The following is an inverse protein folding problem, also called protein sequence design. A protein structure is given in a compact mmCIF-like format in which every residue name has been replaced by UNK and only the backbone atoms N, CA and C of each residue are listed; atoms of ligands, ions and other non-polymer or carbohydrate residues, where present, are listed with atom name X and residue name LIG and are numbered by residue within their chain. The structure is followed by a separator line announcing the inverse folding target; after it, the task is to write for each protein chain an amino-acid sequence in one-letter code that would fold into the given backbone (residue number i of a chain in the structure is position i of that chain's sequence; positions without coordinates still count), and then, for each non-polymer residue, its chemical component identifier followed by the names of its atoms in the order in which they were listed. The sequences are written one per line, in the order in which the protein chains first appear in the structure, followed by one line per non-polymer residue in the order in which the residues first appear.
data_IF_136674749915
#
_entry.id   IF_136674749915
#
_cell.length_a   1.000
_cell.length_b   1.000
_cell.length_c   1.000
_cell.angle_alpha   90.00
_cell.angle_beta   90.00
_cell.angle_gamma   90.00
#
_symmetry.space_group_name_H-M   'P 1'
#
loop_
_entity.id
_entity.type
_entity.pdbx_description
1 polymer ?
#
# COMPACT_ATOMS: atom_id res chain seq x y z
N UNK A 1 25.61 -3.58 -1.16
CA UNK A 1 26.02 -2.57 0.04
C UNK A 1 26.98 -2.91 0.46
N UNK A 2 27.94 -2.27 1.31
CA UNK A 2 29.30 -2.61 1.97
C UNK A 2 29.33 -3.28 3.19
N UNK A 3 29.67 -3.40 4.25
CA UNK A 3 29.13 -3.55 5.90
C UNK A 3 29.63 -1.76 6.42
N UNK A 4 30.38 -1.10 5.97
CA UNK A 4 30.55 0.48 6.69
C UNK A 4 29.37 0.83 6.01
N UNK A 5 28.49 0.66 5.25
CA UNK A 5 27.69 1.50 4.24
C UNK A 5 26.21 0.92 5.09
N UNK A 6 25.98 -0.47 5.53
CA UNK A 6 25.38 -0.84 6.43
C UNK A 6 25.15 0.09 7.63
N UNK A 7 26.58 -0.23 8.32
CA UNK A 7 26.71 0.73 9.55
C UNK A 7 25.97 1.90 9.60
N UNK A 8 26.52 2.51 8.77
CA UNK A 8 26.06 3.91 8.14
C UNK A 8 24.90 4.21 8.15
N UNK A 9 23.98 3.44 7.46
CA UNK A 9 22.47 3.86 7.40
C UNK A 9 21.36 3.16 8.89
N UNK A 10 22.39 2.03 9.44
CA UNK A 10 22.01 1.94 10.71
C UNK A 10 21.85 3.08 12.06
N UNK A 11 23.59 3.42 12.00
CA UNK A 11 23.11 4.64 12.71
C UNK A 11 22.47 6.20 12.58
N UNK A 12 22.37 5.86 11.19
CA UNK A 12 21.66 6.74 10.94
C UNK A 12 19.88 7.10 11.12
N UNK A 13 19.19 5.49 11.06
CA UNK A 13 18.37 5.45 11.38
C UNK A 13 18.27 5.09 12.77
N UNK A 14 19.09 5.04 14.06
CA UNK A 14 18.94 5.35 15.57
C UNK A 14 18.76 6.16 15.89
N UNK A 15 18.07 7.18 15.62
CA UNK A 15 17.55 8.19 15.79
C UNK A 15 16.42 8.92 15.87
N UNK A 16 15.68 8.98 16.87
CA UNK A 16 14.02 8.93 16.72
C UNK A 16 13.16 9.66 15.81
N UNK A 17 13.86 10.86 15.61
CA UNK A 17 13.47 11.36 14.44
C UNK A 17 14.09 11.64 12.80
N UNK A 18 15.06 11.11 12.59
CA UNK A 18 15.60 10.80 11.57
C UNK A 18 14.63 9.50 11.57
N UNK A 19 14.04 8.37 11.99
CA UNK A 19 13.45 7.12 12.03
C UNK A 19 11.88 7.94 11.69
N UNK A 20 11.54 8.75 12.29
CA UNK A 20 10.27 9.87 11.91
C UNK A 20 10.25 10.40 10.46
N UNK A 21 11.26 11.00 10.17
CA UNK A 21 11.77 11.49 8.95
C UNK A 21 11.31 10.35 7.98
N UNK A 22 12.45 9.54 7.77
CA UNK A 22 12.81 8.48 6.60
C UNK A 22 11.55 7.78 6.88
N UNK A 23 10.37 7.55 7.79
CA UNK A 23 9.17 6.80 7.62
C UNK A 23 7.96 7.92 6.90
N UNK A 24 8.12 8.98 7.04
CA UNK A 24 7.04 9.89 6.56
C UNK A 24 7.63 9.83 5.31
N UNK A 25 8.67 10.15 4.96
CA UNK A 25 9.44 10.24 3.32
C UNK A 25 9.36 8.53 2.60
N UNK A 26 8.68 7.31 3.22
CA UNK A 26 8.54 6.69 2.69
C UNK A 26 7.35 6.28 2.45
N UNK A 27 5.95 7.41 3.51
CA UNK A 27 4.71 6.98 3.25
C UNK A 27 4.34 7.86 1.52
N UNK A 28 5.23 8.88 1.84
CA UNK A 28 5.15 9.58 0.59
C UNK A 28 5.67 9.51 -0.79
N UNK A 29 6.24 8.07 -0.75
CA UNK A 29 7.09 7.58 -1.67
C UNK A 29 7.82 8.47 -3.18
N UNK A 30 7.41 8.73 -4.23
CA UNK A 30 7.86 8.99 -5.19
C UNK A 30 7.26 10.39 -5.27
N UNK A 31 6.28 11.31 -4.26
CA UNK A 31 5.83 12.69 -4.26
C UNK A 31 7.19 13.17 -3.58
N UNK A 32 7.94 12.96 -2.13
CA UNK A 32 8.72 12.86 -1.21
C UNK A 32 8.16 14.23 -0.67
N UNK A 33 8.83 14.96 0.21
CA UNK A 33 7.94 15.82 1.05
C UNK A 33 9.27 17.03 1.42
N UNK A 34 8.78 18.19 0.99
CA UNK A 34 9.71 19.63 1.42
C UNK A 34 9.97 19.84 2.76
N UNK A 35 11.23 20.40 2.90
CA UNK A 35 11.73 20.78 4.38
C UNK A 35 10.43 21.34 5.43
N UNK A 36 9.61 22.28 4.47
CA UNK A 36 8.61 22.88 5.32
C UNK A 36 7.74 22.18 5.68
N UNK A 37 7.38 21.24 5.31
CA UNK A 37 5.98 20.10 5.48
C UNK A 37 6.43 19.15 6.33
N UNK A 38 7.67 18.91 6.27
CA UNK A 38 8.32 17.62 7.45
C UNK A 38 8.73 18.28 9.01
N UNK A 39 8.65 19.71 8.51
CA UNK A 39 9.10 20.32 10.13
C UNK A 39 7.38 20.77 10.62
N UNK A 40 6.63 20.66 9.78
CA UNK A 40 5.03 20.89 10.43
C UNK A 40 4.51 19.68 10.78
N UNK A 41 4.63 18.61 10.09
CA UNK A 41 3.98 17.13 10.25
C UNK A 41 4.99 16.89 11.56
N UNK A 42 6.27 16.50 11.77
CA UNK A 42 7.09 16.06 12.97
C UNK A 42 7.08 17.16 14.09
N UNK A 43 6.79 18.39 13.81
CA UNK A 43 7.20 19.74 14.96
C UNK A 43 8.43 19.45 15.15
N UNK A 44 9.19 19.76 13.93
CA UNK A 44 10.93 19.59 14.24
C UNK A 44 11.21 20.94 14.24
N UNK A 45 11.73 21.61 14.54
CA UNK A 45 12.70 23.11 14.44
C UNK A 45 13.42 22.74 13.01
N UNK A 46 13.48 23.83 11.90
CA UNK A 46 13.86 24.08 10.65
C UNK A 46 15.81 23.67 11.16
N UNK A 47 16.14 24.52 11.87
CA UNK A 47 17.69 23.73 12.08
C UNK A 47 17.71 22.63 12.57
N UNK A 48 17.04 21.68 13.88
CA UNK A 48 17.39 19.96 13.50
C UNK A 48 16.25 19.12 12.63
N UNK A 49 15.95 20.07 11.54
CA UNK A 49 15.56 19.07 10.64
C UNK A 49 16.75 19.28 9.32
N UNK A 50 17.24 20.37 9.32
CA UNK A 50 18.12 20.54 8.65
C UNK A 50 19.46 19.16 8.93
N UNK A 51 19.66 19.07 10.32
CA UNK A 51 20.48 18.41 10.57
C UNK A 51 20.29 16.94 9.77
N UNK A 52 18.86 16.80 10.80
CA UNK A 52 18.76 15.21 10.35
C UNK A 52 18.66 14.80 9.20
N UNK A 53 18.34 15.87 7.98
CA UNK A 53 18.00 15.43 6.72
C UNK A 53 19.94 15.51 5.82
N UNK A 54 20.79 16.38 6.60
CA UNK A 54 22.25 15.93 5.90
C UNK A 54 22.96 14.57 6.46
N UNK A 55 22.21 14.62 7.69
CA UNK A 55 22.71 12.81 8.26
C UNK A 55 22.42 11.49 7.09
N UNK A 56 20.86 11.79 6.98
CA UNK A 56 20.19 10.61 6.38
C UNK A 56 20.42 10.75 4.64
N UNK A 57 21.27 11.95 4.24
CA UNK A 57 21.49 11.71 2.89
C UNK A 57 23.04 11.66 2.65
N UNK A 58 23.19 11.99 3.44
CA UNK A 58 25.38 11.39 3.99
C UNK A 58 24.84 10.11 4.07
N UNK A 59 24.07 9.16 4.58
CA UNK A 59 23.59 7.43 4.77
C UNK A 59 23.04 7.28 3.44
N UNK A 60 22.85 8.45 2.40
CA UNK A 60 22.00 7.43 0.98
C UNK A 60 20.86 7.13 1.78
N UNK A 61 20.07 7.27 2.97
CA UNK A 61 18.80 6.78 2.64
C UNK A 61 17.74 7.54 2.08
N UNK A 62 17.97 9.16 2.02
CA UNK A 62 16.96 10.26 1.28
C UNK A 62 17.97 10.33 0.10
N UNK A 63 16.84 10.50 -1.02
CA UNK A 63 17.59 11.90 -1.69
C UNK A 63 16.76 13.17 -2.06
N UNK A 64 17.93 14.18 -2.47
CA UNK A 64 17.10 15.67 -2.36
C UNK A 64 17.02 16.07 -4.23
N UNK A 65 15.71 16.20 -4.44
CA UNK A 65 16.06 17.33 -6.00
C UNK A 65 15.12 18.54 -5.69
N UNK A 66 16.00 19.64 -6.82
CA UNK A 66 15.15 20.99 -6.68
C UNK A 66 14.46 20.97 -7.59
N UNK A 67 12.84 21.43 -7.20
CA UNK A 67 11.39 21.30 -7.85
C UNK A 67 11.29 23.10 -8.29
N UNK A 68 11.68 23.94 -9.02
CA UNK A 68 11.75 25.21 -9.50
C UNK A 68 12.13 25.30 -7.84
N UNK A 69 11.76 26.36 -7.13
CA UNK A 69 11.59 27.36 -5.92
C UNK A 69 12.29 26.40 -4.41
N UNK A 70 11.65 25.25 -4.44
CA UNK A 70 11.41 24.25 -3.76
C UNK A 70 12.51 23.12 -3.86
N UNK A 71 12.75 22.54 -2.26
CA UNK A 71 13.65 20.86 -2.43
C UNK A 71 13.00 20.43 -1.72
N UNK A 72 12.47 19.39 -2.84
CA UNK A 72 11.89 17.70 -2.12
C UNK A 72 12.77 16.75 -1.76
N UNK A 73 12.70 16.18 -0.64
CA UNK A 73 12.95 15.04 -0.22
C UNK A 73 12.43 13.88 -0.25
N UNK A 74 12.81 12.71 -0.73
CA UNK A 74 12.22 11.59 -1.43
C UNK A 74 13.22 10.25 -0.33
N UNK A 75 12.41 9.04 -0.15
CA UNK A 75 13.09 8.42 0.81
C UNK A 75 13.72 7.13 0.04
N UNK A 76 15.09 6.77 -0.79
CA UNK A 76 15.93 6.11 -1.18
C UNK A 76 15.75 4.61 -1.23
N UNK A 77 14.73 4.10 -1.67
CA UNK A 77 13.96 2.97 -1.62
C UNK A 77 15.66 1.66 -1.79
N UNK A 78 15.87 2.11 -3.08
CA UNK A 78 17.19 0.84 -3.10
C UNK A 78 18.12 0.93 -2.19
N UNK A 79 18.45 1.96 -1.51
CA UNK A 79 19.51 1.39 -0.76
C UNK A 79 18.74 1.22 0.90
N UNK A 80 17.45 1.24 1.09
CA UNK A 80 17.01 0.47 1.92
C UNK A 80 16.57 -0.96 1.81
N UNK A 81 16.25 -1.46 0.69
CA UNK A 81 16.04 -3.12 -0.18
C UNK A 81 17.49 -3.34 0.21
N UNK A 82 18.66 -2.83 -0.36
CA UNK A 82 20.18 -3.47 0.25
C UNK A 82 20.62 -3.61 1.52
N UNK A 83 19.86 -2.67 2.37
CA UNK A 83 20.03 -2.67 3.93
C UNK A 83 19.49 -3.82 4.48
N UNK A 84 17.99 -3.98 3.89
CA UNK A 84 17.43 -5.19 4.80
C UNK A 84 17.35 -6.77 3.90
N UNK A 85 18.24 -6.56 2.39
CA UNK A 85 18.68 -7.49 2.05
C UNK A 85 19.49 -8.32 2.90
N UNK A 86 20.89 -7.26 3.08
CA UNK A 86 22.06 -7.53 3.79
C UNK A 86 21.94 -8.19 4.99
N UNK A 87 20.60 -7.49 5.95
CA UNK A 87 20.51 -7.90 7.30
C UNK A 87 19.74 -9.26 7.54
N UNK A 88 19.31 -9.67 6.36
CA UNK A 88 17.94 -10.87 5.67
C UNK A 88 19.00 -12.16 5.06
N UNK A 89 20.39 -11.95 4.67
CA UNK A 89 21.24 -12.72 4.50
C UNK A 89 21.60 -13.67 5.51
N UNK A 90 21.66 -14.91 5.40
CA UNK A 90 21.82 -15.80 6.51
C UNK A 90 20.38 -16.05 7.00
N UNK A 91 19.44 -15.60 7.04
CA UNK A 91 18.14 -15.33 7.90
C UNK A 91 17.75 -17.14 7.58
N UNK A 92 17.87 -17.52 6.23
CA UNK A 92 17.19 -18.77 5.88
C UNK A 92 17.86 -20.09 5.86
N UNK A 93 18.93 -19.89 6.42
CA UNK A 93 20.19 -21.17 6.71
C UNK A 93 20.05 -21.12 8.28
N UNK A 94 19.59 -20.45 9.12
CA UNK A 94 19.20 -20.70 10.60
C UNK A 94 18.31 -22.08 10.56
N UNK A 95 18.67 -23.11 11.45
CA UNK A 95 17.81 -23.84 11.45
C UNK A 95 16.66 -23.71 12.65
N UNK A 96 15.28 -22.94 12.71
CA UNK A 96 14.57 -22.45 13.50
C UNK A 96 14.92 -21.99 14.63
N UNK A 97 15.23 -20.81 15.27
CA UNK A 97 15.29 -20.83 16.61
C UNK A 97 13.57 -21.14 17.04
N UNK A 98 13.81 -21.73 18.42
CA UNK A 98 12.61 -22.16 19.11
C UNK A 98 11.45 -20.83 19.22
N UNK A 99 10.21 -21.34 18.62
CA UNK A 99 9.11 -20.68 19.09
C UNK A 99 9.10 -21.47 20.79
N UNK A 100 8.53 -20.70 21.28
CA UNK A 100 8.22 -20.79 22.44
C UNK A 100 6.96 -21.64 22.56
N UNK A 101 6.85 -22.76 23.46
CA UNK A 101 5.57 -23.86 23.42
C UNK A 101 4.69 -22.79 23.07
N UNK A 102 3.98 -22.73 22.29
CA UNK A 102 2.23 -22.31 22.41
C UNK A 102 1.42 -22.98 24.25
N UNK A 103 0.86 -21.50 25.32
CA UNK A 103 -0.14 -22.02 26.24
C UNK A 103 -0.81 -23.11 26.08
N UNK A 104 -0.73 -24.28 26.49
CA UNK A 104 -2.21 -25.43 26.95
C UNK A 104 -2.36 -26.24 25.82
N UNK A 105 -2.11 -26.89 25.84
CA UNK A 105 -3.07 -28.24 25.75
C UNK A 105 -2.57 -29.69 26.74
N UNK A 106 -3.26 -29.91 27.77
CA UNK A 106 -2.73 -30.94 28.29
C UNK A 106 -2.29 -32.40 28.09
N UNK A 107 -1.18 -32.44 28.93
CA UNK A 107 -0.40 -33.71 29.14
C UNK A 107 -0.99 -34.94 29.15
N UNK A 108 -1.05 -36.17 28.07
CA UNK A 108 -1.51 -37.47 28.57
C UNK A 108 -0.40 -38.28 28.05
N UNK A 109 0.48 -39.15 28.17
CA UNK A 109 1.49 -39.66 28.11
C UNK A 109 0.93 -41.52 27.91
N UNK A 110 0.92 -42.27 26.77
CA UNK A 110 0.71 -43.84 27.08
C UNK A 110 -0.50 -43.98 26.31
N UNK A 111 -0.10 -44.55 25.08
CA UNK A 111 -0.46 -46.10 24.41
C UNK A 111 0.08 -46.07 22.81
N UNK A 112 0.50 -47.01 22.87
CA UNK A 112 0.83 -47.73 21.49
C UNK A 112 -0.32 -48.65 21.05
N UNK A 113 -0.93 -47.68 19.65
CA UNK A 113 -1.75 -48.38 18.58
C UNK A 113 -1.79 -48.26 17.60
N UNK A 114 -1.03 -49.61 16.51
CA UNK A 114 -0.81 -50.39 15.00
C UNK A 114 -1.66 -49.08 14.12
N UNK A 115 -0.96 -49.15 13.16
CA UNK A 115 -1.60 -48.93 11.87
C UNK A 115 -2.51 -49.96 11.52
N UNK A 116 -3.83 -49.18 11.22
CA UNK A 116 -4.49 -49.53 9.84
C UNK A 116 -5.31 -48.54 9.20
N UNK A 117 -5.30 -48.34 7.83
CA UNK A 117 -6.08 -47.74 6.81
C UNK A 117 -7.57 -46.92 7.30
N UNK A 118 -7.50 -45.47 7.27
CA UNK A 118 -8.43 -44.90 7.15
C UNK A 118 -8.16 -43.59 6.18
N UNK A 119 -8.59 -43.48 4.73
CA UNK A 119 -8.49 -43.24 3.69
C UNK A 119 -9.34 -41.18 4.22
N UNK A 120 -9.14 -40.30 4.53
CA UNK A 120 -9.67 -39.67 5.09
C UNK A 120 -9.24 -38.13 4.16
N UNK A 121 -10.16 -37.94 3.00
CA UNK A 121 -10.28 -36.83 1.95
C UNK A 121 -10.34 -35.31 2.54
N UNK A 122 -9.54 -35.22 3.62
CA UNK A 122 -8.58 -33.38 3.69
C UNK A 122 -7.29 -33.37 3.88
N UNK A 123 -7.23 -32.62 2.45
CA UNK A 123 -5.63 -32.15 2.50
C UNK A 123 -6.40 -30.33 2.67
N UNK A 124 -6.05 -29.53 3.01
CA UNK A 124 -6.11 -28.49 3.17
C UNK A 124 -5.47 -28.15 1.60
N UNK A 125 -5.99 -27.77 0.65
CA UNK A 125 -5.17 -26.86 -0.54
C UNK A 125 -4.48 -25.59 -0.12
N UNK A 126 -3.47 -26.23 -0.40
CA UNK A 126 -2.42 -25.27 -0.20
C UNK A 126 -2.73 -24.14 -1.49
N UNK A 127 -2.70 -22.67 -0.60
CA UNK A 127 -2.93 -21.78 -1.78
C UNK A 127 -1.69 -21.73 -2.41
N UNK A 128 -0.94 -22.49 -3.12
CA UNK A 128 0.08 -21.91 -4.20
C UNK A 128 -0.30 -20.95 -4.47
N UNK A 129 0.61 -19.87 -4.53
CA UNK A 129 0.66 -18.31 -5.73
C UNK A 129 -0.06 -18.64 -7.02
N UNK A 130 -1.19 -18.60 -7.80
CA UNK A 130 -1.20 -18.58 -8.88
C UNK A 130 0.06 -17.41 -9.80
N UNK A 131 0.78 -17.80 -10.50
CA UNK A 131 2.14 -17.56 -11.54
C UNK A 131 1.19 -16.13 -12.47
N UNK A 132 -0.09 -15.66 -11.81
CA UNK A 132 -0.24 -14.54 -12.27
C UNK A 132 -0.35 -13.47 -11.81
N UNK A 133 -0.89 -12.32 -12.46
CA UNK A 133 -1.13 -10.79 -11.61
C UNK A 133 -2.34 -10.65 -11.27
N UNK A 134 -2.73 -10.31 -10.33
CA UNK A 134 -3.47 -9.87 -9.42
C UNK A 134 -4.35 -8.89 -9.76
N UNK A 135 -5.99 -8.98 -9.98
CA UNK A 135 -6.54 -8.10 -10.48
C UNK A 135 -7.17 -7.75 -9.46
N UNK A 136 -7.36 -5.92 -9.00
CA UNK A 136 -7.62 -5.10 -8.31
C UNK A 136 -8.93 -4.18 -9.10
N UNK A 137 -10.04 -4.02 -8.48
CA UNK A 137 -11.30 -3.18 -8.89
C UNK A 137 -11.24 -1.95 -7.94
N UNK A 138 -10.69 -1.10 -8.36
CA UNK A 138 -11.14 0.20 -7.03
C UNK A 138 -12.54 0.73 -7.46
N UNK A 139 -13.40 1.18 -6.42
CA UNK A 139 -14.78 1.61 -6.89
C UNK A 139 -14.85 2.69 -6.06
N UNK A 140 -15.76 3.76 -6.39
CA UNK A 140 -16.13 4.83 -5.80
C UNK A 140 -17.53 5.21 -6.95
N UNK A 141 -18.34 6.18 -6.42
CA UNK A 141 -19.46 6.79 -7.01
C UNK A 141 -18.76 7.34 -8.08
N UNK A 142 -18.60 8.02 -8.59
CA UNK A 142 -18.52 9.08 -10.10
C UNK A 142 -16.92 8.44 -11.11
N UNK A 143 -16.21 7.16 -10.40
CA UNK A 143 -15.03 7.12 -10.84
C UNK A 143 -14.46 8.07 -11.52
N UNK A 144 -14.05 9.69 -10.91
CA UNK A 144 -13.91 10.43 -11.40
C UNK A 144 -12.18 11.04 -10.87
N UNK A 145 -12.48 10.77 -9.62
CA UNK A 145 -10.70 11.11 -8.58
C UNK A 145 -10.58 10.03 -8.04
N UNK A 146 -11.11 9.67 -6.42
CA UNK A 146 -10.43 8.36 -5.60
C UNK A 146 -10.01 7.28 -6.41
N UNK A 147 -10.90 6.66 -7.10
CA UNK A 147 -10.73 5.14 -7.79
C UNK A 147 -9.33 5.23 -8.68
N UNK A 148 -9.58 6.46 -9.30
CA UNK A 148 -8.80 6.92 -10.86
C UNK A 148 -7.15 7.12 -10.02
N UNK A 149 -7.21 7.89 -8.89
CA UNK A 149 -5.61 7.89 -8.60
C UNK A 149 -5.38 6.61 -8.03
N UNK A 150 -5.95 5.68 -7.17
CA UNK A 150 -5.89 4.46 -6.82
C UNK A 150 -5.65 3.28 -7.73
N UNK A 151 -6.00 3.11 -9.10
CA UNK A 151 -5.75 2.84 -10.28
C UNK A 151 -4.30 3.12 -10.30
N UNK A 152 -3.94 4.01 -10.69
CA UNK A 152 -2.60 4.92 -11.32
C UNK A 152 -1.74 4.25 -10.58
N UNK A 153 -2.19 4.44 -8.69
CA UNK A 153 -1.27 4.34 -7.86
C UNK A 153 -0.90 2.97 -7.57
N UNK A 154 -1.64 1.87 -7.72
CA UNK A 154 -1.62 0.69 -7.64
C UNK A 154 -0.73 0.07 -8.91
N UNK A 155 -1.07 0.20 -10.14
CA UNK A 155 -0.88 0.00 -11.96
C UNK A 155 0.66 0.65 -11.11
N UNK A 156 1.22 1.46 -10.99
CA UNK A 156 2.37 1.83 -11.14
C UNK A 156 3.23 1.42 -9.82
N UNK A 157 2.96 1.28 -8.62
CA UNK A 157 3.50 0.39 -7.67
C UNK A 157 3.68 -0.75 -7.47
N UNK A 158 2.37 -1.42 -8.32
CA UNK A 158 2.38 -3.36 -7.80
C UNK A 158 3.43 -3.80 -8.68
N UNK A 159 4.31 -3.05 -9.45
CA UNK A 159 5.47 -3.45 -10.47
C UNK A 159 5.08 -5.17 -11.08
N UNK A 160 3.92 -5.12 -11.80
CA UNK A 160 3.44 -6.12 -12.32
C UNK A 160 3.02 -7.63 -11.70
N UNK A 161 3.36 -7.44 -10.55
CA UNK A 161 2.69 -8.14 -9.71
C UNK A 161 0.65 -8.00 -9.34
N UNK A 162 0.56 -6.85 -9.95
CA UNK A 162 -1.06 -6.38 -9.47
C UNK A 162 -1.06 -5.54 -10.92
N UNK A 163 -2.60 -5.53 -11.41
CA UNK A 163 -3.00 -4.98 -12.36
C UNK A 163 -4.33 -4.76 -11.96
N UNK A 164 -4.87 -3.07 -12.07
CA UNK A 164 -5.31 -2.45 -11.16
C UNK A 164 -6.47 -1.73 -12.35
N UNK A 165 -7.98 -1.53 -12.04
CA UNK A 165 -8.26 -1.46 -12.44
C UNK A 165 -9.74 -0.26 -11.70
N UNK A 166 -10.46 0.68 -11.95
CA UNK A 166 -11.41 1.64 -11.84
C UNK A 166 -12.57 1.69 -11.97
N UNK A 167 -13.29 1.56 -11.51
CA UNK A 167 -15.41 2.02 -11.39
C UNK A 167 -15.81 2.43 -10.83
N UNK A 168 -17.18 3.30 -11.16
CA UNK A 168 -17.85 3.81 -10.56
C UNK A 168 -19.45 3.26 -10.83
N UNK A 169 -19.94 3.57 -9.44
CA UNK A 169 -21.86 2.95 -9.57
C UNK A 169 -22.29 4.02 -10.26
N UNK A 170 -22.23 5.71 -10.35
CA UNK A 170 -22.93 6.34 -11.02
C UNK A 170 -21.86 7.31 -11.75
N UNK A 171 -21.17 6.68 -12.58
CA UNK A 171 -19.47 6.91 -13.45
C UNK A 171 -20.11 8.17 -14.04
N UNK A 172 -19.30 9.66 -13.77
CA UNK A 172 -18.98 11.36 -14.33
C UNK A 172 -19.03 10.88 -15.71
N UNK A 173 -18.38 9.92 -16.02
CA UNK A 173 -18.65 10.22 -17.78
C UNK A 173 -17.28 10.74 -17.95
N UNK A 174 -16.21 11.29 -17.03
CA UNK A 174 -14.87 12.22 -17.70
C UNK A 174 -13.90 11.81 -16.25
N UNK A 175 -13.14 11.81 -16.13
CA UNK A 175 -11.94 12.06 -15.01
C UNK A 175 -11.65 13.39 -14.64
N UNK A 176 -11.50 13.66 -13.43
CA UNK A 176 -11.82 14.68 -13.20
C UNK A 176 -10.09 15.57 -13.38
N UNK A 177 -10.28 16.26 -13.81
CA UNK A 177 -9.03 17.68 -14.57
C UNK A 177 -8.02 17.46 -13.25
N UNK A 178 -8.38 17.59 -11.46
CA UNK A 178 -7.14 17.94 -10.77
C UNK A 178 -6.64 16.59 -10.40
N UNK A 179 -7.35 15.78 -11.03
CA UNK A 179 -6.50 14.10 -10.43
C UNK A 179 -5.78 13.54 -11.24
N UNK A 180 -5.92 13.76 -12.64
CA UNK A 180 -5.18 13.88 -14.01
C UNK A 180 -3.80 15.40 -13.54
N UNK A 181 -3.82 16.52 -12.84
CA UNK A 181 -2.92 17.10 -12.79
C UNK A 181 -1.85 16.32 -11.94
N UNK A 182 -2.54 16.12 -10.95
CA UNK A 182 -1.95 15.58 -9.96
C UNK A 182 -0.76 14.58 -10.19
N UNK A 183 -1.80 13.20 -10.98
CA UNK A 183 -1.09 12.51 -11.14
C UNK A 183 -0.10 12.78 -12.52
N UNK A 184 -0.12 13.48 -12.90
CA UNK A 184 0.92 13.95 -14.17
C UNK A 184 2.40 14.75 -13.31
N UNK A 185 1.61 15.51 -12.69
CA UNK A 185 2.99 16.41 -11.19
C UNK A 185 3.62 15.32 -10.86
N UNK A 186 2.91 13.83 -10.55
CA UNK A 186 3.76 13.38 -9.96
C UNK A 186 4.45 11.82 -10.26
N UNK A 187 4.56 12.19 -11.59
CA UNK A 187 5.04 11.52 -13.03
C UNK A 187 4.13 10.30 -13.01
N UNK A 188 3.36 9.73 -12.81
CA UNK A 188 2.17 8.79 -13.13
C UNK A 188 1.70 8.61 -14.13
N UNK A 189 1.87 7.81 -15.24
CA UNK A 189 0.86 7.29 -16.36
C UNK A 189 -0.45 7.32 -16.19
N UNK A 190 -0.99 8.42 -16.71
CA UNK A 190 -2.37 8.72 -17.26
C UNK A 190 -3.09 8.29 -18.90
N UNK A 191 -2.49 7.91 -19.76
CA UNK A 191 -3.09 7.91 -21.12
C UNK A 191 -4.60 6.90 -21.08
N UNK A 192 -4.50 5.96 -20.24
CA UNK A 192 -5.12 5.26 -20.16
C UNK A 192 -6.82 5.02 -19.19
N UNK A 193 -6.53 6.47 -18.47
CA UNK A 193 -7.56 6.26 -17.52
C UNK A 193 -8.75 6.96 -17.91
N UNK A 194 -9.82 6.30 -17.53
CA UNK A 194 -11.09 6.63 -18.03
C UNK A 194 -12.33 6.35 -16.72
N UNK A 195 -13.38 7.52 -17.09
CA UNK A 195 -14.32 7.39 -16.02
C UNK A 195 -15.71 6.29 -16.79
N UNK A 196 -15.33 4.74 -16.24
CA UNK A 196 -16.32 4.16 -16.41
C UNK A 196 -17.54 3.15 -15.53
N UNK A 197 -18.56 2.60 -15.82
CA UNK A 197 -19.47 2.02 -15.13
C UNK A 197 -18.77 0.42 -14.66
N UNK A 198 -18.94 0.28 -13.37
CA UNK A 198 -18.93 -0.93 -12.78
C UNK A 198 -19.56 -2.39 -13.90
N UNK A 199 -20.22 -1.85 -14.44
CA UNK A 199 -21.23 -3.48 -14.70
C UNK A 199 -20.12 -3.73 -15.66
N UNK A 200 -19.20 -2.72 -16.08
CA UNK A 200 -18.18 -3.91 -17.24
C UNK A 200 -17.50 -4.31 -16.68
N UNK A 201 -17.34 -4.72 -15.36
CA UNK A 201 -16.12 -5.63 -15.12
C UNK A 201 -16.98 -6.72 -14.55
N UNK A 202 -18.85 -6.88 -14.72
CA UNK A 202 -19.19 -8.17 -14.36
C UNK A 202 -19.97 -8.93 -15.48
N UNK A 203 -19.32 -8.16 -17.12
CA UNK A 203 -19.93 -8.64 -18.27
C UNK A 203 -18.81 -10.11 -18.70
N UNK A 204 -20.03 -11.44 -19.19
CA UNK A 204 -18.61 -12.17 -19.78
C UNK A 204 -17.38 -12.03 -20.37
N UNK A 205 -16.30 -12.25 -20.13
CA UNK A 205 -15.12 -12.23 -20.89
C UNK A 205 -14.32 -10.56 -20.28
N UNK A 206 -15.47 -10.55 -18.91
CA UNK A 206 -14.17 -9.47 -18.54
C UNK A 206 -13.16 -9.76 -17.39
N UNK A 207 -12.24 -9.11 -17.09
CA UNK A 207 -11.23 -9.74 -16.30
C UNK A 207 -12.04 -9.89 -15.13
N UNK A 208 -11.34 -11.12 -14.36
CA UNK A 208 -11.67 -11.86 -13.21
C UNK A 208 -11.16 -11.17 -12.32
N UNK A 209 -11.67 -10.70 -11.15
CA UNK A 209 -11.27 -9.70 -9.96
C UNK A 209 -10.77 -10.54 -8.54
N UNK A 210 -9.65 -10.45 -8.28
CA UNK A 210 -9.18 -11.02 -7.06
C UNK A 210 -9.55 -9.95 -5.85
N UNK A 211 -8.93 -8.82 -6.31
CA UNK A 211 -9.89 -7.93 -5.01
C UNK A 211 -10.66 -6.98 -5.20
N UNK A 212 -11.87 -6.48 -4.69
CA UNK A 212 -12.59 -5.26 -4.70
C UNK A 212 -12.69 -4.40 -3.83
N UNK A 213 -12.02 -3.11 -3.82
CA UNK A 213 -11.71 -2.13 -2.86
C UNK A 213 -12.96 -0.73 -3.17
N UNK A 214 -13.46 -0.63 -2.44
CA UNK A 214 -15.08 0.41 -2.54
C UNK A 214 -13.65 2.05 -1.81
N UNK A 215 -13.30 2.60 -2.25
CA UNK A 215 -12.94 4.14 -1.68
C UNK A 215 -13.94 4.94 -0.92
N UNK A 216 -15.37 4.97 -1.36
CA UNK A 216 -16.25 5.96 -1.51
C UNK A 216 -17.48 5.07 -0.54
N UNK A 217 -17.79 5.76 1.27
CA UNK A 217 -18.80 4.98 1.61
C UNK A 217 -19.58 5.29 1.40
N UNK A 218 -20.64 5.60 0.31
CA UNK A 218 -21.81 5.65 -0.96
C UNK A 218 -21.84 4.57 -1.41
N UNK A 219 -20.30 4.33 -2.20
CA UNK A 219 -20.18 3.12 -2.85
C UNK A 219 -20.56 2.04 -2.19
N UNK A 220 -19.93 1.82 -1.03
CA UNK A 220 -20.21 0.46 -0.15
C UNK A 220 -21.34 0.20 0.53
N UNK A 221 -22.43 1.44 0.51
CA UNK A 221 -23.67 1.12 0.85
C UNK A 221 -24.49 0.61 -0.07
N UNK A 222 -24.40 0.94 -1.38
CA UNK A 222 -24.98 0.35 -2.44
C UNK A 222 -24.67 -1.49 -3.02
N UNK A 223 -25.89 -1.43 -3.53
CA UNK A 223 -25.80 -2.97 -3.99
C UNK A 223 -24.92 -3.25 -5.19
N UNK A 224 -23.75 -4.12 -5.10
CA UNK A 224 -22.66 -4.25 -6.02
C UNK A 224 -23.58 -5.41 -6.85
N UNK A 225 -23.31 -5.37 -8.10
CA UNK A 225 -23.67 -6.14 -8.42
C UNK A 225 -22.54 -7.90 -8.44
N UNK A 226 -22.84 -9.41 -8.61
CA UNK A 226 -22.47 -10.42 -8.34
C UNK A 226 -21.43 -10.17 -9.61
N UNK A 227 -19.97 -10.31 -8.90
CA UNK A 227 -18.64 -10.25 -9.58
C UNK A 227 -18.65 -11.52 -9.87
N UNK A 228 -17.94 -12.38 -10.95
CA UNK A 228 -17.23 -13.64 -11.13
C UNK A 228 -15.84 -13.98 -10.45
N UNK A 229 -15.79 -14.95 -9.77
CA UNK A 229 -15.05 -15.21 -8.69
C UNK A 229 -14.81 -14.97 -7.66
N UNK A 230 -16.10 -14.38 -6.87
CA UNK A 230 -16.31 -13.97 -5.59
C UNK A 230 -15.15 -13.11 -5.03
N UNK A 231 -14.84 -12.29 -5.21
CA UNK A 231 -13.38 -11.13 -5.29
C UNK A 231 -13.71 -11.16 -3.71
N UNK A 232 -12.24 -11.09 -3.06
CA UNK A 232 -11.90 -10.29 -1.34
C UNK A 232 -12.57 -8.56 -1.24
N UNK A 233 -13.62 -8.13 -1.05
CA UNK A 233 -13.98 -7.22 -0.62
C UNK A 233 -13.87 -6.12 0.67
N UNK A 234 -13.25 -4.68 0.45
CA UNK A 234 -12.83 -4.29 1.47
C UNK A 234 -13.07 -2.77 1.30
N UNK A 235 -13.49 -1.97 2.55
CA UNK A 235 -13.80 -0.60 2.19
C UNK A 235 -12.47 0.73 3.19
N UNK A 236 -12.57 1.45 1.84
CA UNK A 236 -11.34 2.11 2.50
C UNK A 236 -11.82 2.90 2.26
N UNK A 237 -12.49 4.03 3.08
CA UNK A 237 -13.23 4.79 2.90
C UNK A 237 -12.33 6.42 2.92
N UNK A 238 -12.20 7.08 2.18
CA UNK A 238 -11.40 8.34 1.49
C UNK A 238 -12.43 9.40 1.55
N UNK A 239 -12.19 10.83 2.11
CA UNK A 239 -13.09 11.98 2.03
C UNK A 239 -12.97 12.41 0.77
N UNK A 240 -14.06 12.75 -0.50
CA UNK A 240 -14.64 12.99 -1.59
C UNK A 240 -13.46 14.42 -1.52
N UNK A 241 -12.04 14.29 -2.38
CA UNK A 241 -11.71 15.56 -3.02
C UNK A 241 -12.27 16.48 -3.71
N UNK A 242 -13.25 15.86 -4.20
CA UNK A 242 -14.09 16.79 -5.42
C UNK A 242 -15.57 17.55 -4.88
N UNK A 243 -15.15 17.42 -3.27
CA UNK A 243 -16.24 18.61 -2.11
C UNK A 243 -15.66 19.47 -1.74
N UNK A 244 -14.46 19.66 -1.76
CA UNK A 244 -13.63 20.63 -1.35
C UNK A 244 -14.12 22.04 -2.52
N UNK A 245 -13.91 23.55 -1.77
CA UNK A 245 -14.52 25.17 -2.57
C UNK A 245 -13.95 26.09 -1.93
N UNK A 246 -13.83 26.68 -2.10
CA UNK A 246 -12.80 28.10 -1.88
C UNK A 246 -12.14 28.26 -2.82
N UNK A 247 -10.41 28.46 -2.21
CA UNK A 247 -9.16 29.04 -2.96
C UNK A 247 -8.76 27.35 -3.73
N UNK A 248 -7.69 27.89 -4.60
CA UNK A 248 -6.87 26.69 -5.25
C UNK A 248 -6.33 25.90 -4.23
N UNK A 249 -5.54 26.76 -3.55
CA UNK A 249 -4.49 25.61 -2.78
C UNK A 249 -5.47 25.22 -1.31
N UNK A 250 -6.32 25.34 -1.32
CA UNK A 250 -7.65 24.46 -0.37
C UNK A 250 -8.15 23.48 -1.69
N UNK A 251 -8.30 23.44 -2.76
CA UNK A 251 -8.67 22.70 -3.39
C UNK A 251 -7.93 21.42 -3.82
N UNK A 252 -6.42 22.28 -3.62
CA UNK A 252 -5.34 21.14 -4.19
C UNK A 252 -4.95 20.38 -2.70
N UNK A 253 -4.81 21.13 -1.70
CA UNK A 253 -4.39 20.01 -0.41
C UNK A 253 -5.50 19.39 0.01
N UNK A 254 -6.85 19.08 -0.38
CA UNK A 254 -7.89 17.91 -0.39
C UNK A 254 -7.69 16.63 -1.30
N UNK A 255 -7.42 17.55 -2.76
CA UNK A 255 -6.88 16.40 -3.51
C UNK A 255 -4.99 15.49 -3.27
N UNK A 256 -4.50 15.97 -2.51
CA UNK A 256 -3.12 15.71 -2.23
C UNK A 256 -3.91 14.93 -0.98
N UNK A 257 -4.03 15.01 0.10
CA UNK A 257 -4.71 14.76 0.94
C UNK A 257 -5.28 13.41 0.86
N UNK A 258 -6.52 13.52 -0.46
CA UNK A 258 -7.07 11.68 -0.48
C UNK A 258 -6.10 11.08 -1.29
N UNK A 259 -4.71 11.24 -2.09
CA UNK A 259 -3.81 10.51 -2.44
C UNK A 259 -2.86 10.26 -1.63
N UNK A 260 -2.62 10.85 -0.68
CA UNK A 260 -1.71 10.25 0.79
C UNK A 260 -2.12 9.36 0.90
N UNK A 261 -3.50 9.18 1.60
CA UNK A 261 -4.17 8.34 2.14
C UNK A 261 -4.40 6.76 1.22
N UNK A 262 -4.61 7.03 -0.04
CA UNK A 262 -4.69 6.40 -1.12
C UNK A 262 -3.16 4.99 -0.96
N UNK A 263 -2.39 6.16 -1.04
CA UNK A 263 -1.01 5.86 -1.33
C UNK A 263 -0.13 4.93 -0.18
N UNK A 264 -0.74 5.44 1.36
CA UNK A 264 -0.62 4.70 2.64
C UNK A 264 -1.44 3.25 2.41
N UNK A 265 -2.52 3.22 2.07
CA UNK A 265 -3.53 1.93 1.87
C UNK A 265 -2.74 0.82 1.38
N UNK A 266 -2.66 1.19 -0.03
CA UNK A 266 -1.58 0.72 -1.34
C UNK A 266 -0.78 -0.07 -1.01
N UNK A 267 0.15 1.09 -0.44
CA UNK A 267 1.68 0.59 0.04
C UNK A 267 1.62 -0.12 1.10
N UNK A 268 0.52 -0.50 2.11
CA UNK A 268 0.27 -1.55 2.90
C UNK A 268 -0.32 -2.90 2.58
N UNK A 269 -0.99 -2.45 1.65
CA UNK A 269 -1.75 -3.51 0.33
C UNK A 269 -0.81 -4.26 0.17
N UNK A 270 0.22 -3.88 -0.69
CA UNK A 270 1.51 -4.32 -1.75
C UNK A 270 2.48 -5.30 -0.80
N UNK A 271 2.25 -4.82 0.40
CA UNK A 271 3.47 -5.77 1.89
C UNK A 271 2.56 -6.63 2.50
N UNK A 272 1.34 -6.96 1.98
CA UNK A 272 0.87 -8.10 2.99
C UNK A 272 1.33 -9.46 2.06
N UNK A 273 1.54 -10.22 3.53
CA UNK A 273 2.56 -11.58 2.83
C UNK A 273 1.04 -12.88 2.11
N UNK A 274 0.46 -12.39 0.87
CA UNK A 274 -0.12 -13.05 0.40
C UNK A 274 -0.42 -14.74 0.17
N UNK A 275 1.30 -15.14 -0.06
CA UNK A 275 1.56 -16.44 -0.02
C UNK A 275 1.21 -17.22 1.44
N UNK A 276 1.12 -16.32 2.17
CA UNK A 276 1.17 -16.72 3.69
C UNK A 276 -0.10 -17.06 4.64
N UNK A 277 -0.82 -16.02 3.84
CA UNK A 277 -2.13 -15.57 4.65
C UNK A 277 -3.17 -16.36 4.14
N UNK A 278 -4.17 -17.03 5.00
CA UNK A 278 -5.19 -17.92 4.57
C UNK A 278 -6.50 -16.54 4.49
N UNK A 279 -7.11 -16.82 3.43
CA UNK A 279 -8.65 -15.97 3.42
C UNK A 279 -8.97 -15.28 3.83
N UNK A 280 -9.08 -15.82 4.93
CA UNK A 280 -9.91 -15.01 6.47
C UNK A 280 -9.21 -14.17 7.18
N UNK A 281 -7.78 -14.49 7.18
CA UNK A 281 -6.59 -13.44 7.42
C UNK A 281 -6.66 -12.20 7.02
N UNK A 282 -6.21 -12.67 5.76
CA UNK A 282 -6.10 -11.63 4.35
C UNK A 282 -7.33 -10.63 4.38
N UNK A 283 -8.73 -11.34 4.20
CA UNK A 283 -9.85 -10.33 4.51
C UNK A 283 -9.86 -9.57 5.46
N UNK A 284 -9.77 -10.21 6.96
CA UNK A 284 -8.91 -9.15 7.91
C UNK A 284 -7.91 -8.08 8.05
N UNK A 285 -7.08 -8.57 7.23
CA UNK A 285 -5.90 -7.57 7.12
C UNK A 285 -6.76 -6.48 5.48
N UNK A 286 -7.34 -7.12 4.84
CA UNK A 286 -7.66 -5.78 4.20
C UNK A 286 -8.65 -4.87 4.81
N UNK A 287 -9.33 -5.19 5.36
CA UNK A 287 -10.53 -4.90 5.86
C UNK A 287 -9.66 -3.78 7.14
N UNK A 288 -8.81 -3.78 7.86
CA UNK A 288 -7.61 -3.22 8.72
C UNK A 288 -7.00 -1.95 7.98
N UNK A 289 -6.54 -2.85 7.06
CA UNK A 289 -6.44 -1.49 6.44
C UNK A 289 -6.98 0.05 5.98
N UNK A 290 -8.27 -0.61 5.79
CA UNK A 290 -9.43 0.45 5.64
C UNK A 290 -10.06 1.79 6.86
N UNK A 291 -9.57 0.36 7.80
CA UNK A 291 -9.96 0.80 9.38
C UNK A 291 -8.50 1.83 9.93
N UNK A 292 -7.78 1.45 9.83
CA UNK A 292 -6.47 2.55 10.16
C UNK A 292 -6.23 3.86 9.87
N UNK A 293 -6.83 4.28 11.90
CA UNK A 293 -7.24 5.91 12.05
C UNK A 293 -5.82 6.57 10.96
N UNK A 294 -6.66 8.07 10.91
CA UNK A 294 -5.32 8.88 9.62
C UNK A 294 -5.16 10.37 11.73
N UNK A 295 -4.48 9.21 12.18
CA UNK A 295 -3.67 10.29 13.50
C UNK A 295 -2.39 10.46 12.89
#
# INVERSE_FOLDING_TARGET
MTEPEVLQALTALAQASRLQIFRQLVVMGPLGMTPGRLAEVLALSPTALSFHLKELTAAGLITQERDGRYLIYRAAFATMNALVAYLSLNCCDVPVCDQPPAPGHDANPAKPVLLSDVSNPATPRSFAMPNHVMNVLFICTHNSARSIMAEALLNQLGAGRFRAFSAGSTPAGQVNPKAIELLQRHHFRVGELRSKDWAEFAKPGAPEMDFVLTVCDKAAGEVCPVWPGQPMSAHWGIPDPSAATGSAEHIDHAFTDAFLVLQRRISLFLNLPFEKLARLSLLKELQDIGSARHD
#
